data_IF_586999984880
#
_entry.id   IF_586999984880
#
_cell.length_a   1.000
_cell.length_b   1.000
_cell.length_c   1.000
_cell.angle_alpha   90.00
_cell.angle_beta   90.00
_cell.angle_gamma   90.00
#
_symmetry.space_group_name_H-M   'P 1'
#
loop_
_entity.id
_entity.type
_entity.pdbx_description
1 polymer ?
#
# COMPACT_ATOMS: atom_id res chain seq x y z
N UNK A 1 -20.89 28.94 1.69
CA UNK A 1 -21.55 27.60 3.40
C UNK A 1 -20.02 26.41 2.94
N UNK A 2 -19.29 26.87 3.73
CA UNK A 2 -17.88 25.77 3.81
C UNK A 2 -18.40 24.45 4.71
N UNK A 3 -19.00 23.48 3.58
CA UNK A 3 -19.33 22.11 4.59
C UNK A 3 -17.82 21.85 4.91
N UNK A 4 -18.20 21.53 6.37
CA UNK A 4 -17.04 21.05 7.47
C UNK A 4 -16.90 19.98 7.24
N UNK A 5 -15.64 19.67 7.58
CA UNK A 5 -15.30 18.20 6.88
C UNK A 5 -14.99 17.21 8.11
N UNK A 6 -15.97 16.52 7.82
CA UNK A 6 -16.14 15.25 9.43
C UNK A 6 -14.49 14.52 8.67
N UNK A 7 -13.52 14.73 10.07
CA UNK A 7 -12.79 13.80 10.39
C UNK A 7 -12.88 12.80 11.05
N UNK A 8 -12.60 11.62 10.69
CA UNK A 8 -12.93 10.22 10.92
C UNK A 8 -11.34 9.35 11.58
N UNK A 9 -10.92 8.91 12.37
CA UNK A 9 -10.01 7.93 12.70
C UNK A 9 -10.57 6.75 12.33
N UNK A 10 -10.25 5.89 11.69
CA UNK A 10 -10.38 4.51 11.51
C UNK A 10 -8.92 3.14 11.42
N UNK A 11 -9.60 1.95 11.79
CA UNK A 11 -8.00 1.15 11.99
C UNK A 11 -8.73 -0.17 10.94
N UNK A 12 -7.36 0.02 10.39
CA UNK A 12 -6.85 -1.88 10.03
C UNK A 12 -6.82 -2.77 11.21
N UNK A 13 -7.41 -3.75 11.60
CA UNK A 13 -6.67 -3.97 12.84
C UNK A 13 -6.86 -5.52 12.27
N UNK A 14 -5.43 -6.25 12.45
CA UNK A 14 -5.38 -7.26 12.08
C UNK A 14 -5.06 -8.45 13.85
N UNK A 15 -5.46 -9.68 13.53
CA UNK A 15 -4.77 -10.43 14.80
C UNK A 15 -3.76 -11.18 14.45
N UNK A 16 -3.25 -12.15 15.57
CA UNK A 16 -1.84 -13.01 15.23
C UNK A 16 -1.94 -13.62 14.19
N UNK A 17 -3.24 -14.02 13.47
CA UNK A 17 -3.18 -14.89 11.95
C UNK A 17 -3.31 -14.38 11.26
N UNK A 18 -3.46 -13.07 11.36
CA UNK A 18 -3.57 -11.97 9.66
C UNK A 18 -4.89 -11.45 9.32
N UNK A 19 -5.59 -12.41 10.32
CA UNK A 19 -6.95 -11.70 10.00
C UNK A 19 -7.50 -10.62 10.17
N UNK A 20 -8.29 -9.33 9.22
CA UNK A 20 -8.44 -8.27 9.59
C UNK A 20 -10.64 -8.31 10.43
N UNK A 21 -9.95 -7.07 11.28
CA UNK A 21 -11.60 -7.16 11.55
C UNK A 21 -12.36 -6.13 11.10
N UNK A 22 -13.77 -6.24 10.89
CA UNK A 22 -14.43 -5.53 10.30
C UNK A 22 -16.13 -5.48 10.54
N UNK A 23 -16.15 -4.24 10.90
CA UNK A 23 -17.81 -4.28 11.86
C UNK A 23 -18.77 -3.44 10.70
N UNK A 24 -19.63 -4.00 11.02
CA UNK A 24 -21.07 -4.05 10.49
C UNK A 24 -21.82 -2.10 10.59
N UNK A 25 -22.28 -1.23 9.78
CA UNK A 25 -22.27 0.03 10.53
C UNK A 25 -24.08 -0.31 10.32
N UNK A 26 -24.69 0.01 11.80
CA UNK A 26 -25.70 -0.15 12.02
C UNK A 26 -26.96 0.54 10.77
N UNK A 27 -28.46 -0.03 10.60
CA UNK A 27 -29.05 0.22 9.88
C UNK A 27 -29.19 1.49 8.96
N UNK A 28 -29.80 2.42 10.68
CA UNK A 28 -30.36 3.71 10.52
C UNK A 28 -29.11 5.02 10.39
N UNK A 29 -27.52 4.09 10.20
CA UNK A 29 -26.70 5.11 10.20
C UNK A 29 -26.43 5.66 8.42
N UNK A 30 -25.95 6.74 8.21
CA UNK A 30 -25.45 7.03 6.96
C UNK A 30 -24.75 5.60 6.20
N UNK A 31 -25.31 5.29 5.29
CA UNK A 31 -24.60 3.89 4.26
C UNK A 31 -24.69 2.39 5.47
N UNK A 32 -25.77 2.95 6.17
CA UNK A 32 -26.07 1.56 7.04
C UNK A 32 -26.42 0.74 6.16
N UNK A 33 -25.91 -0.61 6.77
CA UNK A 33 -25.75 -2.12 6.68
C UNK A 33 -24.71 -2.71 5.87
N UNK A 34 -23.66 -1.77 5.38
CA UNK A 34 -22.30 -1.80 4.74
C UNK A 34 -21.40 -1.99 6.10
N UNK A 35 -20.15 -2.75 5.34
CA UNK A 35 -19.14 -3.17 6.00
C UNK A 35 -18.12 -2.06 6.58
N UNK A 36 -17.34 -2.16 7.37
CA UNK A 36 -16.66 -1.01 8.05
C UNK A 36 -15.39 -1.50 8.24
N UNK A 37 -14.23 -0.41 8.72
CA UNK A 37 -12.89 -0.50 9.02
C UNK A 37 -14.15 0.23 10.53
N UNK A 38 -13.24 -0.43 11.48
CA UNK A 38 -13.49 0.16 12.83
C UNK A 38 -13.21 1.43 13.32
N UNK A 39 -13.74 2.50 13.91
CA UNK A 39 -13.69 3.85 14.52
C UNK A 39 -14.47 4.77 14.16
N UNK A 40 -14.12 6.08 14.88
CA UNK A 40 -15.20 7.00 14.62
C UNK A 40 -14.70 8.09 14.52
N UNK A 41 -15.04 9.59 14.79
CA UNK A 41 -15.39 10.86 14.74
C UNK A 41 -14.30 11.75 15.44
N UNK A 42 -13.67 12.51 15.54
CA UNK A 42 -12.47 13.34 16.01
C UNK A 42 -13.22 14.20 16.95
N UNK A 43 -13.06 14.06 18.31
CA UNK A 43 -13.80 15.24 19.38
C UNK A 43 -12.51 16.68 19.25
N UNK A 44 -13.62 17.55 19.81
CA UNK A 44 -12.73 18.90 19.87
C UNK A 44 -11.29 18.64 20.66
N UNK A 45 -10.26 18.90 19.93
CA UNK A 45 -8.86 18.87 20.66
C UNK A 45 -8.20 17.68 20.74
N UNK A 46 -8.57 16.43 19.97
CA UNK A 46 -8.42 14.98 19.94
C UNK A 46 -7.33 15.08 18.41
N UNK A 47 -5.74 14.33 18.59
CA UNK A 47 -5.25 13.95 17.85
C UNK A 47 -6.14 12.51 16.92
N UNK A 48 -6.01 12.17 15.74
CA UNK A 48 -6.42 11.27 14.97
C UNK A 48 -5.74 9.91 15.76
N UNK A 49 -4.86 9.82 16.39
CA UNK A 49 -4.33 9.10 17.44
C UNK A 49 -5.02 8.32 18.77
N UNK A 50 -5.23 9.63 19.44
CA UNK A 50 -6.09 9.54 20.48
C UNK A 50 -8.02 9.21 19.89
N UNK A 51 -8.28 9.92 19.19
CA UNK A 51 -9.73 9.60 19.02
C UNK A 51 -9.30 8.19 18.43
N UNK A 52 -8.58 7.53 17.84
CA UNK A 52 -8.61 6.23 17.09
C UNK A 52 -8.79 5.16 18.59
N UNK A 53 -7.61 5.49 20.22
CA UNK A 53 -7.24 4.56 20.70
C UNK A 53 -9.05 4.47 21.27
N UNK A 54 -9.71 5.93 21.71
CA UNK A 54 -10.83 6.06 22.26
C UNK A 54 -12.09 5.23 21.90
N UNK A 55 -12.14 5.18 20.48
CA UNK A 55 -13.49 4.65 19.55
C UNK A 55 -13.07 3.20 19.50
N UNK A 56 -11.98 2.36 19.51
CA UNK A 56 -11.57 1.35 19.58
C UNK A 56 -12.15 0.36 21.05
N UNK A 57 -11.88 1.20 21.93
CA UNK A 57 -12.10 0.93 22.94
C UNK A 57 -13.65 1.21 23.18
N UNK A 58 -13.77 1.87 23.00
CA UNK A 58 -15.66 1.92 22.90
C UNK A 58 -16.46 1.18 21.80
N UNK A 59 -16.26 0.98 20.73
CA UNK A 59 -16.78 -0.07 19.88
C UNK A 59 -16.77 -1.25 20.10
N UNK A 60 -15.11 -1.87 20.05
CA UNK A 60 -15.08 -2.80 19.61
C UNK A 60 -14.08 -3.70 21.18
N UNK A 61 -14.24 -3.30 22.14
CA UNK A 61 -13.69 -3.48 23.18
C UNK A 61 -12.08 -3.86 23.67
N UNK A 62 -10.66 -3.43 22.47
CA UNK A 62 -9.75 -3.42 22.82
C UNK A 62 -8.99 -2.41 23.20
N UNK A 63 -7.73 -2.55 23.73
CA UNK A 63 -7.17 -1.43 23.89
C UNK A 63 -5.82 -1.55 22.81
N UNK A 64 -5.59 -0.56 22.21
CA UNK A 64 -4.19 -0.62 21.29
C UNK A 64 -2.96 0.03 21.89
N UNK A 65 -2.26 -1.12 21.85
CA UNK A 65 -0.61 -0.63 21.94
C UNK A 65 -0.23 0.06 21.25
N UNK A 66 0.23 -0.43 19.62
CA UNK A 66 0.68 0.21 18.60
C UNK A 66 0.01 0.74 17.94
N UNK A 67 -0.18 1.64 17.32
CA UNK A 67 -1.12 2.22 15.50
C UNK A 67 0.25 2.59 15.03
N UNK A 68 -0.22 2.67 13.41
CA UNK A 68 0.87 3.14 12.69
C UNK A 68 0.32 3.34 11.52
N UNK A 69 0.99 4.99 11.02
CA UNK A 69 -0.07 5.46 9.73
C UNK A 69 -0.51 4.73 8.46
N UNK A 70 -1.10 4.24 7.99
CA UNK A 70 -1.64 4.00 6.80
C UNK A 70 -2.26 4.23 5.40
N UNK A 71 -2.94 5.06 5.58
CA UNK A 71 -3.82 6.10 4.42
C UNK A 71 -4.87 6.97 4.88
N UNK A 72 -4.49 8.33 4.10
CA UNK A 72 -5.54 8.84 4.41
C UNK A 72 -6.19 8.89 3.27
N UNK A 73 -7.54 9.11 3.75
CA UNK A 73 -9.26 8.81 2.32
C UNK A 73 -9.76 10.42 2.37
N UNK A 74 -9.78 11.32 1.42
CA UNK A 74 -11.05 12.06 1.43
C UNK A 74 -11.71 11.92 0.16
N UNK A 75 -13.32 11.97 1.00
CA UNK A 75 -14.67 11.72 0.30
C UNK A 75 -15.35 12.43 0.29
N UNK A 76 -16.22 12.52 -0.97
CA UNK A 76 -16.88 13.69 -0.99
C UNK A 76 -18.43 12.80 -1.26
N UNK A 77 -19.66 12.55 -0.45
CA UNK A 77 -20.52 12.16 -0.54
C UNK A 77 -21.78 12.83 -1.26
N UNK A 78 -21.34 14.16 -1.23
CA UNK A 78 -22.01 15.23 -1.97
C UNK A 78 -22.89 15.94 -0.93
N UNK A 79 -23.80 15.14 0.25
CA UNK A 79 -24.06 15.69 1.41
C UNK A 79 -23.57 16.37 2.36
N UNK A 80 -21.91 15.28 2.71
CA UNK A 80 -21.13 15.51 3.13
C UNK A 80 -19.51 15.36 2.69
N UNK A 81 -18.58 15.44 3.31
CA UNK A 81 -16.87 15.49 3.13
C UNK A 81 -16.56 14.99 4.04
N UNK A 82 -15.79 13.61 4.32
CA UNK A 82 -15.16 12.54 5.18
C UNK A 82 -13.48 13.05 4.55
N UNK A 83 -12.96 13.18 6.14
CA UNK A 83 -11.57 12.79 6.04
C UNK A 83 -11.30 11.61 6.60
N UNK A 84 -10.75 10.09 6.27
CA UNK A 84 -10.72 9.13 6.88
C UNK A 84 -9.28 9.11 7.01
N UNK A 85 -8.83 9.03 8.23
CA UNK A 85 -7.08 8.90 8.73
C UNK A 85 -7.38 7.51 9.99
N UNK A 86 -6.30 6.98 8.21
CA UNK A 86 -6.80 5.19 8.69
C UNK A 86 -5.20 4.93 9.26
N UNK A 87 -5.16 4.01 10.42
CA UNK A 87 -4.07 3.43 10.80
C UNK A 87 -4.30 2.03 10.68
N UNK A 88 -2.97 1.35 10.74
CA UNK A 88 -2.57 -0.49 11.26
C UNK A 88 -2.73 -0.48 12.62
N UNK A 89 -3.38 -1.56 13.00
CA UNK A 89 -2.87 -2.10 14.32
C UNK A 89 -2.93 -3.49 14.25
N UNK A 90 -1.65 -4.17 14.56
CA UNK A 90 -1.34 -4.88 14.88
C UNK A 90 -1.01 -5.69 16.09
N UNK A 91 -1.09 -4.93 17.04
CA UNK A 91 -0.79 -5.28 19.06
C UNK A 91 -1.88 -4.22 19.56
N UNK A 92 -2.75 -5.28 20.26
CA UNK A 92 -3.45 -4.46 21.24
C UNK A 92 -3.79 -5.75 22.23
N UNK A 93 -4.56 -5.37 23.00
CA UNK A 93 -5.21 -6.45 24.46
C UNK A 93 -6.23 -6.23 24.50
N UNK A 94 -7.30 -6.98 24.85
CA UNK A 94 -8.27 -7.63 25.07
C UNK A 94 -8.79 -8.37 23.92
N UNK A 95 -10.03 -8.75 23.76
CA UNK A 95 -11.58 -9.94 22.63
C UNK A 95 -12.30 -8.92 22.46
N UNK A 96 -12.19 -8.47 21.03
CA UNK A 96 -12.77 -8.08 20.45
C UNK A 96 -14.32 -8.71 20.15
N UNK A 97 -15.18 -7.60 20.66
CA UNK A 97 -16.68 -7.86 20.42
C UNK A 97 -18.05 -6.38 19.86
N UNK A 98 -18.96 -6.48 19.91
CA UNK A 98 -19.66 -5.33 19.17
C UNK A 98 -20.33 -4.75 20.70
N UNK A 99 -18.92 -3.60 20.94
CA UNK A 99 -19.93 -3.37 22.61
C UNK A 99 -21.53 -2.25 22.28
N UNK A 100 -21.20 -1.99 20.74
CA UNK A 100 -22.71 -0.99 20.54
C UNK A 100 -23.77 -2.41 20.10
N UNK A 101 -23.31 -3.51 20.05
CA UNK A 101 -24.35 -4.40 19.38
C UNK A 101 -24.30 -4.43 17.99
N UNK A 102 -23.30 -4.19 17.48
CA UNK A 102 -23.30 -4.16 15.86
C UNK A 102 -22.50 -5.83 15.90
N UNK A 103 -22.82 -5.99 14.13
CA UNK A 103 -21.72 -7.16 13.88
C UNK A 103 -20.47 -7.33 13.79
N UNK A 104 -19.76 -8.27 13.73
CA UNK A 104 -18.09 -7.78 13.83
C UNK A 104 -17.92 -9.36 13.12
N UNK A 105 -16.71 -9.22 12.41
CA UNK A 105 -15.95 -10.42 12.00
C UNK A 105 -14.86 -10.33 11.63
N UNK A 106 -13.84 -11.53 12.06
CA UNK A 106 -12.63 -11.72 11.63
C UNK A 106 -12.67 -12.27 10.14
N UNK A 107 -12.23 -11.58 8.95
CA UNK A 107 -11.75 -12.25 8.43
C UNK A 107 -10.47 -12.63 7.52
N UNK A 108 -9.85 -12.83 5.91
CA UNK A 108 -8.87 -13.37 5.62
C UNK A 108 -8.87 -12.06 4.69
N UNK A 109 -7.68 -11.73 4.56
CA UNK A 109 -7.37 -10.69 3.87
C UNK A 109 -7.74 -10.31 2.85
N UNK A 110 -7.92 -11.52 1.60
CA UNK A 110 -8.39 -11.59 0.69
C UNK A 110 -9.87 -11.65 0.50
N UNK A 111 -10.40 -12.39 1.32
CA UNK A 111 -11.93 -11.93 2.04
C UNK A 111 -12.64 -10.52 1.96
N UNK A 112 -12.22 -9.52 1.79
CA UNK A 112 -12.19 -8.18 2.04
C UNK A 112 -12.87 -7.80 0.98
N UNK A 113 -13.07 -8.61 -0.59
CA UNK A 113 -14.02 -8.17 -1.74
C UNK A 113 -15.20 -8.77 -1.81
N UNK A 114 -15.54 -9.68 -1.01
CA UNK A 114 -16.81 -10.71 -0.68
C UNK A 114 -17.84 -9.91 0.12
N UNK A 115 -17.30 -8.87 0.54
CA UNK A 115 -17.97 -7.36 1.71
C UNK A 115 -18.50 -6.83 1.00
N UNK A 116 -19.48 -6.20 1.34
CA UNK A 116 -20.09 -4.81 0.51
C UNK A 116 -19.78 -3.49 1.98
N UNK A 117 -18.83 -3.01 1.34
CA UNK A 117 -18.19 -1.64 1.86
C UNK A 117 -18.62 0.07 1.27
N UNK A 118 -19.17 1.26 1.95
CA UNK A 118 -18.68 2.46 1.21
C UNK A 118 -17.43 2.68 0.25
N UNK A 119 -17.85 3.30 -0.48
CA UNK A 119 -17.59 3.85 -1.60
C UNK A 119 -15.69 4.63 -1.20
N UNK A 120 -15.32 5.32 -0.06
CA UNK A 120 -14.41 5.56 0.41
C UNK A 120 -13.96 4.14 1.54
N UNK A 121 -13.86 3.55 1.40
CA UNK A 121 -13.14 2.32 2.21
C UNK A 121 -12.49 1.58 0.80
N UNK A 122 -13.01 2.08 -0.42
CA UNK A 122 -12.15 1.04 -1.35
C UNK A 122 -10.26 1.36 -1.84
N UNK A 123 -9.84 2.54 -1.31
CA UNK A 123 -8.64 3.02 -0.91
C UNK A 123 -8.18 1.74 0.37
N UNK A 124 -8.58 2.06 1.35
CA UNK A 124 -8.34 1.71 2.69
C UNK A 124 -7.94 -0.25 2.33
N UNK A 125 -9.24 -0.31 1.88
CA UNK A 125 -8.73 -2.29 1.62
C UNK A 125 -7.52 -2.62 0.61
N UNK A 126 -7.23 -1.71 -0.33
CA UNK A 126 -6.11 -1.77 -1.45
C UNK A 126 -5.01 -1.41 -0.49
N UNK A 127 -4.91 -0.24 0.89
CA UNK A 127 -3.86 -0.43 0.68
C UNK A 127 -3.75 -1.46 2.31
N UNK A 128 -4.88 -2.24 2.88
CA UNK A 128 -4.84 -3.02 4.17
C UNK A 128 -4.24 -4.45 3.02
N UNK A 129 -4.02 -4.72 1.80
CA UNK A 129 -3.82 -5.88 1.02
C UNK A 129 -2.35 -5.79 0.73
N UNK A 130 -1.55 -4.85 0.78
CA UNK A 130 -0.36 -4.26 0.39
C UNK A 130 0.29 -4.49 1.60
N UNK A 131 1.80 -5.08 0.93
CA UNK A 131 2.49 -5.22 2.04
C UNK A 131 3.46 -3.58 2.50
N UNK A 132 4.25 -3.32 3.26
CA UNK A 132 5.25 -2.49 3.94
C UNK A 132 6.43 -2.34 2.74
N UNK A 133 6.60 -3.39 2.42
CA UNK A 133 8.08 -3.54 1.18
C UNK A 133 7.88 -3.81 -0.14
N UNK A 134 8.32 -2.89 -1.15
CA UNK A 134 7.89 -3.41 -2.51
C UNK A 134 9.41 -3.34 -3.23
N UNK A 135 10.08 -4.68 -3.33
CA UNK A 135 11.35 -4.93 -3.95
C UNK A 135 11.39 -5.28 -5.80
N UNK A 136 12.25 -4.03 -5.91
CA UNK A 136 12.48 -3.67 -7.88
C UNK A 136 13.28 -4.59 -7.95
N UNK A 137 13.13 -5.58 -8.70
CA UNK A 137 14.17 -6.76 -8.54
C UNK A 137 14.94 -7.05 -10.30
N UNK A 138 16.18 -6.31 -9.90
CA UNK A 138 17.25 -5.84 -11.50
C UNK A 138 18.64 -6.53 -11.27
N UNK A 139 19.30 -7.13 -12.65
CA UNK A 139 20.82 -7.20 -12.33
C UNK A 139 21.55 -7.27 -13.95
N UNK A 140 22.47 -7.33 -13.86
CA UNK A 140 23.45 -7.08 -14.83
C UNK A 140 23.63 -8.58 -15.70
N UNK A 141 23.28 -9.56 -14.78
CA UNK A 141 24.03 -11.04 -15.04
C UNK A 141 22.51 -12.13 -14.20
N UNK A 142 22.19 -13.64 -15.26
CA UNK A 142 21.57 -14.22 -14.58
C UNK A 142 21.44 -14.21 -12.91
N UNK A 143 22.99 -14.79 -12.45
CA UNK A 143 22.90 -14.88 -10.98
C UNK A 143 23.02 -13.99 -10.46
N UNK A 144 23.01 -12.51 -10.56
CA UNK A 144 22.97 -11.51 -9.81
C UNK A 144 20.97 -11.27 -9.69
N UNK A 145 20.17 -11.27 -10.54
CA UNK A 145 19.25 -11.48 -10.41
C UNK A 145 18.74 -12.62 -9.13
N UNK A 146 19.09 -13.56 -9.60
CA UNK A 146 18.79 -14.61 -8.16
C UNK A 146 19.42 -14.24 -7.06
N UNK A 147 20.58 -14.08 -7.22
CA UNK A 147 20.75 -13.61 -5.68
C UNK A 147 20.41 -12.37 -5.14
N UNK A 148 19.86 -11.63 -5.69
CA UNK A 148 19.37 -10.58 -5.28
C UNK A 148 17.78 -11.46 -4.80
N UNK A 149 17.22 -11.99 -5.61
CA UNK A 149 15.71 -12.10 -5.43
C UNK A 149 15.98 -12.91 -3.98
N UNK A 150 16.67 -13.83 -3.91
CA UNK A 150 16.65 -14.49 -2.54
C UNK A 150 17.14 -13.43 -1.62
N UNK A 151 17.73 -12.50 -1.75
CA UNK A 151 18.00 -11.34 -0.32
C UNK A 151 16.90 -10.84 -0.33
N UNK A 152 16.09 -10.38 -1.11
CA UNK A 152 14.52 -9.89 -0.91
C UNK A 152 13.70 -10.51 -0.04
N UNK A 153 13.56 -11.66 -0.79
CA UNK A 153 12.60 -13.08 0.17
C UNK A 153 13.32 -12.78 1.41
N UNK A 154 14.77 -13.08 1.74
CA UNK A 154 15.46 -13.22 2.84
C UNK A 154 14.51 -11.63 4.38
N UNK A 155 15.04 -10.81 3.70
CA UNK A 155 14.59 -9.32 3.81
C UNK A 155 12.90 -9.59 4.41
N UNK A 156 12.39 -10.29 3.98
CA UNK A 156 10.59 -10.48 4.52
C UNK A 156 9.91 -10.06 3.50
N UNK A 157 10.72 -9.27 2.07
CA UNK A 157 9.81 -8.70 1.10
C UNK A 157 8.59 -9.91 -0.36
N UNK A 158 7.31 -9.51 -0.19
CA UNK A 158 6.71 -10.69 -0.42
C UNK A 158 5.75 -9.40 -1.59
N UNK A 159 6.14 -8.67 -1.99
CA UNK A 159 5.69 -8.08 -3.68
C UNK A 159 6.73 -7.77 -4.01
N UNK A 160 6.94 -8.23 -5.40
CA UNK A 160 8.64 -7.81 -6.08
C UNK A 160 7.70 -7.70 -7.80
N UNK A 161 8.58 -6.41 -8.03
CA UNK A 161 8.64 -6.03 -9.79
C UNK A 161 9.77 -7.04 -9.80
N UNK A 162 10.06 -7.88 -11.24
CA UNK A 162 10.56 -7.64 -12.06
C UNK A 162 10.92 -6.78 -13.42
N UNK A 163 12.51 -6.38 -13.20
CA UNK A 163 12.64 -5.30 -14.11
C UNK A 163 13.66 -5.47 -14.46
N UNK A 164 13.79 -6.50 -15.84
CA UNK A 164 15.13 -6.87 -16.48
C UNK A 164 15.83 -5.64 -17.71
N UNK A 165 16.43 -4.90 -17.10
CA UNK A 165 16.46 -3.39 -18.05
C UNK A 165 18.04 -4.07 -18.83
N UNK A 166 18.64 -4.39 -17.87
CA UNK A 166 20.28 -4.20 -18.16
C UNK A 166 20.67 -5.95 -18.17
N UNK A 167 19.49 -6.70 -17.71
CA UNK A 167 19.92 -8.06 -18.38
C UNK A 167 19.71 -8.20 -19.61
N UNK A 168 20.74 -9.09 -20.98
CA UNK A 168 20.78 -9.34 -22.14
C UNK A 168 19.23 -9.57 -22.41
N UNK A 169 19.20 -9.58 -23.39
CA UNK A 169 17.41 -10.34 -24.39
C UNK A 169 17.20 -11.72 -24.06
N UNK A 170 18.38 -11.97 -24.59
CA UNK A 170 18.12 -13.78 -24.72
C UNK A 170 18.58 -14.47 -23.27
N UNK A 171 18.91 -13.86 -22.31
CA UNK A 171 18.30 -14.37 -20.52
C UNK A 171 17.15 -13.96 -20.20
N UNK A 172 16.54 -13.23 -20.74
CA UNK A 172 15.32 -12.28 -20.10
C UNK A 172 14.29 -13.06 -19.55
N UNK A 173 13.69 -14.26 -21.11
CA UNK A 173 12.66 -15.28 -20.72
C UNK A 173 13.01 -16.50 -19.64
N UNK A 174 14.09 -16.84 -19.38
CA UNK A 174 14.88 -17.96 -18.37
C UNK A 174 15.01 -17.67 -17.27
N UNK A 175 15.78 -16.08 -17.02
CA UNK A 175 14.48 -15.71 -15.83
C UNK A 175 13.87 -15.58 -15.39
N UNK A 176 13.31 -14.66 -16.12
CA UNK A 176 12.02 -14.59 -15.97
C UNK A 176 10.70 -15.73 -15.33
N UNK A 177 11.20 -16.63 -16.06
CA UNK A 177 9.90 -17.89 -15.11
C UNK A 177 10.87 -18.79 -14.18
N UNK A 178 12.40 -18.59 -13.91
CA UNK A 178 12.92 -19.02 -12.49
C UNK A 178 12.52 -17.96 -11.78
N UNK A 179 12.19 -16.73 -11.90
CA UNK A 179 11.99 -16.14 -10.88
C UNK A 179 10.56 -16.51 -10.15
N UNK A 180 9.74 -16.81 -11.39
CA UNK A 180 8.05 -16.78 -11.07
C UNK A 180 7.99 -18.25 -10.59
N UNK A 181 8.81 -18.89 -10.65
CA UNK A 181 9.03 -20.28 -10.41
C UNK A 181 8.93 -20.23 -8.54
N UNK A 182 9.89 -19.40 -8.19
CA UNK A 182 10.75 -18.92 -6.58
C UNK A 182 9.55 -18.04 -5.81
N UNK A 183 8.90 -17.16 -6.31
CA UNK A 183 7.73 -16.58 -5.94
C UNK A 183 6.20 -17.12 -5.67
N UNK A 184 6.16 -17.93 -6.89
CA UNK A 184 4.95 -19.24 -6.56
C UNK A 184 5.18 -20.39 -5.15
N UNK A 185 6.61 -20.84 -4.85
CA UNK A 185 6.71 -21.61 -4.04
C UNK A 185 7.07 -21.00 -2.80
N UNK A 186 6.90 -20.14 -2.73
CA UNK A 186 7.17 -18.56 -1.56
C UNK A 186 6.29 -17.91 -1.35
N UNK A 187 4.89 -17.94 -1.92
CA UNK A 187 3.80 -17.15 -2.18
C UNK A 187 3.92 -15.52 -2.11
N UNK A 188 4.67 -15.32 -2.95
CA UNK A 188 5.26 -14.08 -3.76
C UNK A 188 4.37 -13.03 -4.67
N UNK A 189 3.76 -12.46 -4.21
CA UNK A 189 2.98 -11.60 -5.49
C UNK A 189 4.70 -11.40 -6.53
N UNK A 190 4.50 -11.79 -7.87
CA UNK A 190 5.15 -11.01 -8.62
C UNK A 190 4.46 -10.38 -9.58
N UNK A 191 4.98 -8.72 -10.30
CA UNK A 191 4.54 -8.19 -10.91
C UNK A 191 5.52 -7.70 -12.25
N UNK A 192 5.25 -8.14 -13.34
CA UNK A 192 6.21 -7.57 -14.85
C UNK A 192 5.91 -6.29 -15.08
N UNK A 193 7.35 -5.77 -15.21
CA UNK A 193 7.43 -4.33 -15.73
C UNK A 193 7.17 -4.06 -17.07
N UNK A 194 5.74 -3.39 -17.62
CA UNK A 194 5.31 -3.39 -18.66
C UNK A 194 6.02 -3.13 -19.79
N UNK A 195 7.60 -2.15 -19.77
CA UNK A 195 8.61 -2.59 -20.72
C UNK A 195 9.15 -3.76 -20.90
N UNK A 196 8.80 -5.10 -20.28
CA UNK A 196 9.27 -6.28 -20.34
C UNK A 196 8.55 -6.90 -21.29
N UNK A 197 9.15 -7.71 -22.30
CA UNK A 197 8.41 -8.15 -23.52
C UNK A 197 8.74 -9.69 -22.78
N UNK A 198 7.99 -10.23 -22.50
CA UNK A 198 8.06 -11.96 -22.24
C UNK A 198 7.10 -12.80 -23.13
N UNK A 199 7.26 -13.59 -23.42
CA UNK A 199 6.47 -14.86 -24.09
C UNK A 199 6.41 -15.97 -23.17
N UNK A 200 4.84 -16.00 -22.93
CA UNK A 200 3.71 -17.31 -22.18
C UNK A 200 4.67 -16.70 -20.69
N UNK A 201 5.13 -15.86 -20.10
CA UNK A 201 5.29 -15.17 -18.70
C UNK A 201 4.40 -15.06 -18.19
N UNK A 202 3.57 -14.98 -17.74
CA UNK A 202 2.52 -14.53 -16.34
C UNK A 202 2.57 -14.38 -14.95
N UNK A 203 2.89 -13.00 -14.76
CA UNK A 203 2.51 -12.72 -13.10
C UNK A 203 1.56 -12.31 -12.32
N UNK A 204 1.46 -12.06 -11.31
CA UNK A 204 0.08 -11.75 -10.50
C UNK A 204 -0.48 -10.40 -10.88
N UNK A 205 0.55 -9.62 -12.07
CA UNK A 205 -0.23 -8.41 -12.53
C UNK A 205 1.61 -7.36 -12.90
N UNK A 206 0.97 -6.23 -13.33
CA UNK A 206 2.01 -5.46 -14.38
C UNK A 206 2.04 -3.98 -13.36
N UNK A 207 3.42 -3.47 -13.29
CA UNK A 207 3.89 -2.32 -13.28
C UNK A 207 4.16 -1.71 -14.13
N UNK A 208 2.93 -0.30 -14.23
CA UNK A 208 3.52 0.46 -15.50
C UNK A 208 4.69 1.57 -15.36
N UNK A 209 5.57 1.48 -16.46
CA UNK A 209 6.59 2.36 -16.31
C UNK A 209 5.84 3.94 -16.32
N UNK A 210 6.40 4.77 -16.26
CA UNK A 210 5.60 6.40 -16.39
C UNK A 210 4.91 6.71 -17.70
N UNK A 211 5.72 6.05 -18.56
CA UNK A 211 5.67 6.22 -19.97
C UNK A 211 4.10 5.28 -20.13
N UNK A 212 4.23 3.96 -20.11
CA UNK A 212 3.19 3.01 -20.37
C UNK A 212 1.58 3.77 -19.38
N UNK A 213 2.49 4.11 -18.15
CA UNK A 213 0.77 5.03 -17.98
C UNK A 213 0.15 6.12 -18.24
N UNK A 214 1.02 6.82 -19.13
CA UNK A 214 0.47 7.78 -19.38
C UNK A 214 -0.05 7.82 -21.06
N UNK A 215 0.61 6.52 -21.42
CA UNK A 215 -0.47 5.77 -22.79
C UNK A 215 -1.72 4.81 -22.38
N UNK A 216 -1.64 4.69 -21.05
CA UNK A 216 -2.73 3.34 -20.43
C UNK A 216 -3.98 4.21 -20.60
N UNK A 217 -5.23 3.48 -21.66
CA UNK A 217 -6.31 4.21 -21.39
C UNK A 217 -7.53 3.13 -20.69
N UNK A 218 -6.70 2.40 -19.92
CA UNK A 218 -7.78 1.30 -19.66
C UNK A 218 -7.03 0.23 -18.86
N UNK A 219 -7.20 0.37 -17.34
CA UNK A 219 -6.40 -0.80 -16.42
C UNK A 219 -6.41 -1.88 -16.82
N UNK A 220 -5.14 -2.75 -17.04
CA UNK A 220 -4.67 -3.69 -17.14
C UNK A 220 -5.23 -4.90 -16.01
N UNK A 221 -5.48 -6.39 -16.19
CA UNK A 221 -6.07 -7.59 -14.99
C UNK A 221 -4.92 -7.22 -14.10
N UNK A 222 -5.38 -7.64 -13.03
CA UNK A 222 -4.30 -8.37 -11.78
C UNK A 222 -3.87 -7.35 -11.16
N UNK A 223 -2.86 -7.11 -10.07
CA UNK A 223 -2.34 -6.51 -9.00
C UNK A 223 -1.56 -5.39 -10.19
N UNK A 224 -1.48 -4.11 -10.23
CA UNK A 224 -1.67 -2.97 -11.23
C UNK A 224 -0.84 -2.12 -10.15
N UNK A 225 0.49 -1.69 -10.63
CA UNK A 225 1.02 -0.51 -10.23
C UNK A 225 1.30 0.03 -10.78
N UNK A 226 2.03 1.58 -10.58
CA UNK A 226 2.94 2.48 -11.83
C UNK A 226 3.80 3.21 -10.91
N UNK A 227 5.14 3.73 -11.69
CA UNK A 227 5.84 4.33 -11.64
C UNK A 227 5.43 5.84 -11.78
N UNK A 228 5.50 6.82 -10.71
CA UNK A 228 4.55 8.42 -10.73
C UNK A 228 6.24 8.95 -10.31
N UNK A 229 6.00 10.18 -10.62
CA UNK A 229 7.26 11.69 -10.62
C UNK A 229 6.45 12.54 -9.94
N UNK A 230 5.05 13.09 -10.93
CA UNK A 230 4.20 13.95 -10.56
C UNK A 230 2.74 14.14 -9.81
N UNK A 231 2.34 14.80 -9.44
CA UNK A 231 0.85 15.08 -9.33
C UNK A 231 -0.21 14.46 -10.42
N UNK A 232 0.18 14.82 -11.45
CA UNK A 232 -0.55 14.33 -12.72
C UNK A 232 -0.59 12.97 -13.18
N UNK A 233 0.85 12.40 -12.54
CA UNK A 233 0.77 10.97 -12.75
C UNK A 233 -0.09 9.74 -11.67
N UNK A 234 0.53 10.74 -10.17
CA UNK A 234 -0.46 9.98 -9.36
C UNK A 234 -1.72 9.85 -9.24
N UNK A 235 -2.77 11.67 -9.91
CA UNK A 235 -4.43 11.11 -10.44
C UNK A 235 -4.44 10.54 -11.61
N UNK A 236 -3.67 10.43 -12.42
CA UNK A 236 -4.07 9.66 -13.78
C UNK A 236 -4.12 8.03 -12.86
N UNK A 237 -3.29 7.58 -12.63
CA UNK A 237 -3.07 6.14 -11.44
C UNK A 237 -4.16 6.34 -10.66
N UNK A 238 -4.56 7.24 -9.67
CA UNK A 238 -6.30 6.88 -9.40
C UNK A 238 -7.27 6.95 -9.94
N UNK A 239 -7.21 7.52 -11.26
CA UNK A 239 -8.49 7.84 -11.84
C UNK A 239 -8.50 6.24 -12.83
N UNK A 240 -7.09 5.73 -13.08
CA UNK A 240 -7.59 4.84 -13.89
C UNK A 240 -7.51 3.25 -12.46
N UNK A 241 -8.17 3.55 -11.28
CA UNK A 241 -8.17 2.56 -10.11
C UNK A 241 -7.14 1.70 -9.89
N UNK A 242 -5.88 2.28 -10.47
CA UNK A 242 -4.68 1.40 -10.25
C UNK A 242 -4.53 0.71 -8.56
N UNK A 243 -3.80 -0.21 -8.19
CA UNK A 243 -3.78 -0.35 -6.83
C UNK A 243 -2.95 0.04 -6.07
N UNK A 244 -1.55 0.68 -6.37
CA UNK A 244 -0.90 1.59 -5.91
C UNK A 244 0.15 2.17 -7.29
N UNK A 245 0.74 3.10 -6.47
CA UNK A 245 1.96 3.84 -7.40
C UNK A 245 3.08 3.97 -5.96
N UNK A 246 4.08 4.27 -7.15
CA UNK A 246 5.79 4.33 -6.20
C UNK A 246 5.89 5.67 -6.84
N UNK A 247 6.05 7.09 -5.80
CA UNK A 247 7.03 7.98 -6.25
C UNK A 247 8.19 8.13 -5.91
N UNK A 248 9.16 8.84 -7.04
CA UNK A 248 10.47 8.58 -6.97
C UNK A 248 10.79 10.10 -7.41
N UNK A 249 12.44 10.40 -7.10
CA UNK A 249 13.13 10.01 -6.06
C UNK A 249 12.30 10.76 -4.55
N UNK A 250 12.74 10.07 -3.62
CA UNK A 250 12.58 10.84 -2.49
C UNK A 250 14.09 11.04 -1.94
N UNK A 251 14.92 10.67 -2.16
CA UNK A 251 16.16 11.36 -1.97
C UNK A 251 17.29 10.90 -2.53
N UNK A 252 18.54 11.57 -2.48
CA UNK A 252 19.29 11.56 -3.79
C UNK A 252 19.73 9.60 -3.93
N UNK A 253 19.87 8.67 -5.02
CA UNK A 253 20.18 7.77 -5.46
C UNK A 253 21.10 7.45 -6.56
N UNK A 254 21.76 7.01 -6.43
CA UNK A 254 23.27 6.79 -7.59
C UNK A 254 22.55 6.04 -8.61
N UNK A 255 21.31 5.23 -8.60
CA UNK A 255 20.47 5.29 -9.89
C UNK A 255 20.29 5.42 -11.11
N UNK A 256 19.74 7.00 -10.42
CA UNK A 256 19.80 8.29 -10.90
C UNK A 256 20.42 9.85 -10.09
N UNK A 257 21.51 9.44 -10.53
CA UNK A 257 22.32 10.93 -9.96
C UNK A 257 21.79 12.44 -10.21
N UNK A 258 22.02 12.45 -11.21
CA UNK A 258 21.42 13.80 -11.76
C UNK A 258 19.40 14.50 -11.49
N UNK A 259 18.63 13.04 -10.92
CA UNK A 259 17.62 13.50 -10.59
C UNK A 259 17.46 13.95 -9.54
N UNK A 260 16.74 15.07 -9.45
CA UNK A 260 16.43 16.19 -8.16
C UNK A 260 15.53 15.18 -7.06
N UNK A 261 15.66 14.86 -5.88
CA UNK A 261 15.13 14.38 -4.95
C UNK A 261 14.23 15.25 -4.58
N UNK A 262 12.89 14.96 -4.36
CA UNK A 262 11.79 15.38 -3.97
C UNK A 262 11.32 15.72 -2.35
N UNK A 263 12.46 14.93 -1.64
CA UNK A 263 12.41 15.35 -0.17
C UNK A 263 10.97 14.82 0.69
N UNK A 264 10.89 14.40 1.51
CA UNK A 264 10.15 13.95 2.90
C UNK A 264 8.57 15.04 2.53
N UNK A 265 8.94 16.12 3.02
CA UNK A 265 7.69 17.18 3.02
C UNK A 265 6.72 17.41 1.07
N UNK A 266 7.79 17.40 0.20
CA UNK A 266 6.70 17.66 -0.67
C UNK A 266 6.43 16.22 -1.23
N UNK A 267 6.48 14.75 -1.15
CA UNK A 267 6.37 13.76 -1.11
C UNK A 267 4.74 13.56 -0.29
N UNK A 268 4.72 14.29 0.91
CA UNK A 268 3.82 14.24 2.07
C UNK A 268 2.51 15.03 0.92
N UNK A 269 3.18 16.05 0.65
CA UNK A 269 2.06 17.68 0.09
C UNK A 269 1.37 16.35 -1.30
N UNK A 270 1.97 15.82 -2.00
CA UNK A 270 1.71 14.94 -3.03
C UNK A 270 0.61 13.74 -2.78
N UNK A 271 1.26 12.96 -2.37
CA UNK A 271 0.16 11.77 -1.70
C UNK A 271 -1.14 12.76 -0.75
N UNK A 272 -1.12 13.27 0.34
CA UNK A 272 -2.65 13.91 0.28
C UNK A 272 -3.26 14.02 -0.38
N UNK A 273 -2.87 14.21 -1.64
CA UNK A 273 -3.77 15.06 -2.75
C UNK A 273 -4.64 13.69 -3.53
N UNK A 274 -4.40 12.47 -3.36
CA UNK A 274 -5.07 11.29 -4.13
C UNK A 274 -5.13 10.57 -3.13
N UNK A 275 -6.39 9.56 -3.14
CA UNK A 275 -6.40 8.53 -2.78
C UNK A 275 -6.33 6.95 -3.04
N UNK A 276 -4.66 7.20 -3.13
CA UNK A 276 -4.10 5.67 -3.45
C UNK A 276 -2.93 5.18 -3.06
N UNK A 277 -2.94 4.08 -2.39
CA UNK A 277 -1.44 3.82 -1.72
C UNK A 277 0.02 4.31 -2.49
N UNK A 278 0.75 5.12 -1.65
CA UNK A 278 2.17 5.30 -2.42
C UNK A 278 3.07 5.03 -1.70
N UNK A 279 4.27 4.14 -2.22
CA UNK A 279 5.26 3.86 -2.05
C UNK A 279 6.26 4.26 -2.13
N UNK A 280 7.21 5.07 -1.16
CA UNK A 280 8.46 5.81 -1.43
C UNK A 280 9.66 4.85 -1.67
N UNK A 281 10.21 5.61 -2.93
CA UNK A 281 11.62 5.46 -3.60
C UNK A 281 12.84 6.32 -4.40
N UNK A 282 13.90 5.87 -3.96
CA UNK A 282 15.00 6.30 -4.27
C UNK A 282 15.42 7.08 -2.85
N UNK A 283 16.74 6.05 -2.77
CA UNK A 283 18.27 6.83 -2.12
C UNK A 283 17.60 6.14 -0.58
N UNK A 284 16.24 5.37 -0.49
CA UNK A 284 15.98 5.14 1.11
C UNK A 284 17.07 3.54 1.44
N UNK A 285 16.45 3.70 2.59
CA UNK A 285 17.08 2.31 3.52
C UNK A 285 16.42 1.67 4.24
N UNK A 286 16.04 0.50 5.24
CA UNK A 286 15.05 0.16 6.06
C UNK A 286 14.86 0.97 7.09
N UNK A 287 16.14 1.30 7.45
CA UNK A 287 15.42 2.46 8.94
C UNK A 287 14.50 3.53 8.70
N UNK A 288 14.27 3.94 7.15
CA UNK A 288 13.62 4.80 6.60
C UNK A 288 11.89 4.47 6.66
N UNK A 289 12.01 3.47 7.48
CA UNK A 289 10.51 3.03 6.85
C UNK A 289 9.40 3.66 7.94
N UNK A 290 9.77 4.17 9.44
CA UNK A 290 8.73 4.58 10.04
C UNK A 290 8.34 6.40 9.66
N UNK A 291 9.41 6.91 9.07
CA UNK A 291 9.84 8.08 8.74
C UNK A 291 8.75 8.10 7.23
N UNK A 292 8.82 7.45 6.20
CA UNK A 292 8.24 6.88 5.09
C UNK A 292 6.55 7.13 5.40
N UNK A 293 6.09 6.25 6.36
CA UNK A 293 4.62 5.77 7.14
C UNK A 293 4.55 7.31 7.81
N UNK A 294 5.31 7.48 8.44
CA UNK A 294 4.40 9.01 8.91
C UNK A 294 4.35 10.11 7.85
N UNK A 295 4.84 10.31 6.74
CA UNK A 295 4.74 10.82 5.80
C UNK A 295 3.66 10.19 4.82
N UNK A 296 2.95 9.49 5.14
CA UNK A 296 2.32 9.06 4.56
C UNK A 296 2.27 8.00 3.21
N UNK A 297 3.35 7.27 2.91
CA UNK A 297 3.97 6.47 2.17
C UNK A 297 2.93 4.84 2.52
N UNK A 298 2.89 3.98 1.49
CA UNK A 298 2.43 2.62 1.97
C UNK A 298 3.73 2.16 2.80
N UNK A 299 4.69 2.46 2.55
CA UNK A 299 6.30 1.86 2.91
C UNK A 299 7.35 2.06 1.63
N UNK A 300 8.30 1.52 1.65
CA UNK A 300 9.71 1.62 1.04
C UNK A 300 9.28 0.57 -0.39
N UNK A 301 9.64 1.45 -1.85
CA UNK A 301 10.15 0.60 -2.26
C UNK A 301 11.67 0.71 -2.64
N UNK A 302 12.02 -0.61 -3.30
CA UNK A 302 13.79 -0.40 -3.53
C UNK A 302 14.13 -1.19 -4.63
N UNK A 303 15.25 -0.69 -4.85
CA UNK A 303 16.43 -2.35 -6.21
C UNK A 303 17.31 -2.83 -4.59
N UNK A 304 18.15 -1.83 -4.10
CA UNK A 304 18.83 -1.33 -3.28
C UNK A 304 18.60 -1.92 -1.83
N UNK A 305 17.94 -0.87 -1.30
CA UNK A 305 16.84 -1.06 -0.05
C UNK A 305 17.20 -2.29 0.54
N UNK A 306 16.68 -3.33 0.18
CA UNK A 306 16.45 -4.43 0.91
C UNK A 306 17.74 -6.00 0.81
N UNK A 307 18.81 -5.60 -0.15
CA UNK A 307 20.54 -5.96 0.04
C UNK A 307 21.06 -6.16 1.13
N UNK A 308 21.62 -7.00 1.35
CA UNK A 308 22.85 -6.78 2.36
C UNK A 308 23.63 -5.93 2.29
N UNK A 309 24.64 -5.00 2.75
CA UNK A 309 25.17 -4.73 2.57
C UNK A 309 26.73 -6.09 3.18
N UNK A 310 27.30 -5.85 1.85
CA UNK A 310 28.79 -6.92 1.79
C UNK A 310 29.47 -6.11 2.98
N UNK A 311 29.41 -6.62 3.93
CA UNK A 311 30.75 -6.79 5.03
C UNK A 311 31.96 -6.53 4.19
N UNK A 312 32.50 -5.93 3.87
CA UNK A 312 33.74 -5.50 3.45
C UNK A 312 35.15 -5.77 4.83
#
# INVERSE_FOLDING_TARGET
>A
MTTDVLHVAAAVIRDGNGRILITQRAKHAHQGGLWEFPGGKLEAGETPQQALVRELREEVGIEVKTAQPLIKVRHDYGDRRVLLDVWSVNEFDGEAWGCEGQALQWIAPQQLSDFAFPAANLPIIKAALLPSYYGILEGNSVEQVLTRCQQFLQAGVSLIQLRLKSLPIENRQAVAEQVLAICQHRSVTLLLNSDLQLADVQGDGVHLSSRALQSCQQRPEGLVGASCHTLEELRLAEKLALDFAVLAPIQPTSTHPDAKPLGWQPMRALIEQVNLPVYALGGLRLADLDQALANGAQGLAGISTFLMENSQ
#
